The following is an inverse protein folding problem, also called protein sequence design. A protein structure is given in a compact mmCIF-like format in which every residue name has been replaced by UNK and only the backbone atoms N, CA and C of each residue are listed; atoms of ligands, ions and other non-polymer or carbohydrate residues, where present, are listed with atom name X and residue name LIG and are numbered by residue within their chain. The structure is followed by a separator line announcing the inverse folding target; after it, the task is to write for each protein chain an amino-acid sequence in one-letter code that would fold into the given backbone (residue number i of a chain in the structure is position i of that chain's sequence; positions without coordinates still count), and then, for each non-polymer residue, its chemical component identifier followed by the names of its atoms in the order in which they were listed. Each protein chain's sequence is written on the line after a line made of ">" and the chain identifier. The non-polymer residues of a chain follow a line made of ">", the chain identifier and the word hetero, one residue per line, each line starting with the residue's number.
data_IF_156926596501
#
_entry.id   IF_156926596501
#
_cell.length_a   1.000
_cell.length_b   1.000
_cell.length_c   1.000
_cell.angle_alpha   90.00
_cell.angle_beta   90.00
_cell.angle_gamma   90.00
#
_symmetry.space_group_name_H-M   'P 1'
#
loop_
_entity.id
_entity.type
_entity.pdbx_description
1 polymer ?
#
# COMPACT_ATOMS: atom_id res chain seq x y z
N UNK A 1 -17.99 11.57 54.25
CA UNK A 1 -17.14 11.79 53.00
C UNK A 1 -16.98 11.41 51.78
N UNK A 2 -17.74 12.91 50.67
CA UNK A 2 -18.27 12.30 49.85
C UNK A 2 -16.67 13.09 48.91
N UNK A 3 -16.03 12.23 48.15
CA UNK A 3 -14.64 12.59 47.37
C UNK A 3 -15.38 13.13 45.66
N UNK A 4 -15.20 14.30 45.39
CA UNK A 4 -15.42 14.53 44.18
C UNK A 4 -14.33 14.08 43.04
N UNK A 5 -14.99 12.94 42.28
CA UNK A 5 -14.43 12.98 40.86
C UNK A 5 -14.18 13.74 39.77
N UNK A 6 -13.05 14.83 40.19
CA UNK A 6 -12.80 15.57 39.03
C UNK A 6 -13.00 15.19 37.49
N UNK A 7 -14.09 15.39 37.01
CA UNK A 7 -13.76 15.31 35.23
C UNK A 7 -13.18 16.15 34.91
N UNK A 8 -12.24 15.28 34.24
CA UNK A 8 -11.54 16.13 33.17
C UNK A 8 -11.69 16.48 31.64
N UNK A 9 -11.35 17.76 31.49
CA UNK A 9 -12.17 17.94 30.00
C UNK A 9 -11.09 17.36 28.33
N UNK A 10 -12.57 17.50 28.03
CA UNK A 10 -12.12 16.28 26.45
C UNK A 10 -11.31 17.41 26.03
N UNK A 11 -11.01 18.68 26.34
CA UNK A 11 -9.54 19.62 25.60
C UNK A 11 -8.34 19.35 25.97
N UNK A 12 -8.35 18.53 27.21
CA UNK A 12 -7.05 18.37 27.55
C UNK A 12 -6.35 17.23 27.84
N UNK A 13 -7.15 16.40 26.68
CA UNK A 13 -6.47 14.80 26.21
C UNK A 13 -5.22 15.65 25.17
N UNK A 14 -4.22 14.86 25.31
CA UNK A 14 -3.22 14.97 24.34
C UNK A 14 -3.83 14.30 22.53
N UNK A 15 -3.39 14.91 21.50
CA UNK A 15 -4.22 15.07 20.29
C UNK A 15 -4.48 13.50 19.84
N UNK A 16 -3.63 12.90 20.25
CA UNK A 16 -3.73 10.87 19.93
C UNK A 16 -4.86 10.66 20.10
N UNK A 17 -5.06 11.00 21.69
CA UNK A 17 -6.06 10.23 22.48
C UNK A 17 -7.25 10.72 22.32
N UNK A 18 -7.33 12.03 21.54
CA UNK A 18 -8.30 12.54 21.47
C UNK A 18 -9.56 11.86 19.93
N UNK A 19 -8.13 11.28 19.02
CA UNK A 19 -8.32 10.80 17.67
C UNK A 19 -9.23 9.21 18.32
N UNK A 20 -8.56 8.80 19.01
CA UNK A 20 -8.84 7.40 19.54
C UNK A 20 -10.27 7.30 20.32
N UNK A 21 -10.59 8.70 20.99
CA UNK A 21 -11.92 8.31 21.25
C UNK A 21 -12.92 8.55 20.77
N UNK A 22 -12.62 9.67 19.79
CA UNK A 22 -13.65 9.50 18.28
C UNK A 22 -14.32 8.45 17.66
N UNK A 23 -12.72 7.79 17.66
CA UNK A 23 -12.86 6.35 16.85
C UNK A 23 -13.96 5.20 17.57
N UNK A 24 -14.19 5.69 18.70
CA UNK A 24 -15.06 4.65 19.96
C UNK A 24 -16.54 4.69 19.48
N UNK A 25 -16.67 6.07 18.85
CA UNK A 25 -18.27 6.03 18.98
C UNK A 25 -18.91 6.65 17.56
N UNK A 26 -17.76 6.22 17.08
CA UNK A 26 -17.95 5.83 15.61
C UNK A 26 -17.63 4.16 15.35
N UNK A 27 -17.97 3.32 16.58
CA UNK A 27 -17.93 1.76 16.57
C UNK A 27 -18.84 1.33 15.79
N UNK A 28 -20.33 1.40 16.27
CA UNK A 28 -21.54 0.08 15.94
C UNK A 28 -22.18 0.63 14.77
N UNK A 29 -22.12 1.72 14.29
CA UNK A 29 -23.18 2.10 13.30
C UNK A 29 -22.18 2.00 11.82
N UNK A 30 -20.64 1.40 12.04
CA UNK A 30 -20.26 1.10 10.54
C UNK A 30 -19.90 0.17 10.22
N UNK A 31 -20.13 -1.03 11.29
CA UNK A 31 -20.14 -2.52 10.81
C UNK A 31 -21.55 -3.03 9.93
N UNK A 32 -21.92 -2.27 9.98
CA UNK A 32 -23.24 -2.71 8.95
C UNK A 32 -23.17 -2.22 7.68
N UNK A 33 -22.11 -0.79 7.19
CA UNK A 33 -22.25 -0.15 6.36
C UNK A 33 -20.53 -0.47 5.23
N UNK A 34 -19.67 -0.78 6.16
CA UNK A 34 -18.30 -0.43 5.43
C UNK A 34 -17.88 -1.93 6.19
N UNK A 35 -18.38 -3.16 6.64
CA UNK A 35 -17.88 -4.14 6.92
C UNK A 35 -17.56 -5.28 5.95
N UNK A 36 -16.38 -5.70 5.80
CA UNK A 36 -16.91 -7.26 5.26
C UNK A 36 -15.99 -7.88 6.35
N UNK A 37 -16.46 -9.51 6.19
CA UNK A 37 -16.45 -10.32 7.26
C UNK A 37 -15.43 -11.57 6.39
N UNK A 38 -14.56 -11.71 6.80
CA UNK A 38 -13.11 -12.80 6.73
C UNK A 38 -14.40 -14.08 6.90
N UNK A 39 -14.61 -15.08 6.20
CA UNK A 39 -15.26 -16.04 5.94
C UNK A 39 -14.24 -17.36 6.63
N UNK A 40 -13.14 -17.29 6.53
CA UNK A 40 -12.31 -18.33 7.37
C UNK A 40 -11.54 -17.72 8.72
N UNK A 41 -11.70 -16.20 9.10
CA UNK A 41 -11.56 -16.10 10.80
C UNK A 41 -12.36 -15.74 11.25
N UNK A 42 -13.44 -15.09 10.38
CA UNK A 42 -14.63 -14.30 11.37
C UNK A 42 -14.34 -12.81 11.45
N UNK A 43 -13.06 -12.03 11.47
CA UNK A 43 -12.57 -10.77 11.50
C UNK A 43 -13.46 -10.24 10.59
N UNK A 44 -13.77 -8.65 11.26
CA UNK A 44 -14.37 -7.58 10.23
C UNK A 44 -13.43 -6.70 10.06
N UNK A 45 -13.46 -6.36 7.93
CA UNK A 45 -12.12 -5.53 7.99
C UNK A 45 -13.16 -3.92 7.21
N UNK A 46 -12.76 -2.96 7.84
CA UNK A 46 -13.45 -1.53 7.12
C UNK A 46 -13.17 -1.34 5.64
N UNK A 47 -13.84 -1.43 4.71
CA UNK A 47 -13.95 -1.49 3.00
C UNK A 47 -14.52 -0.03 2.80
N UNK A 48 -14.09 0.92 3.32
CA UNK A 48 -14.66 2.24 3.33
C UNK A 48 -12.97 3.19 3.25
N UNK A 49 -12.95 4.10 2.02
CA UNK A 49 -11.85 4.57 2.44
C UNK A 49 -12.52 5.78 3.47
N UNK A 50 -11.74 6.25 4.71
CA UNK A 50 -11.52 7.50 5.72
C UNK A 50 -10.54 8.89 5.03
N UNK A 51 -10.85 9.68 4.84
CA UNK A 51 -9.97 11.05 4.51
C UNK A 51 -9.10 10.84 6.09
N UNK A 52 -8.04 11.28 5.92
CA UNK A 52 -7.61 10.84 6.68
C UNK A 52 -7.23 12.02 7.53
N UNK A 53 -7.72 13.29 7.08
CA UNK A 53 -7.69 14.57 7.93
C UNK A 53 -9.47 15.11 8.47
N UNK A 54 -10.18 14.41 7.83
CA UNK A 54 -11.54 14.68 7.94
C UNK A 54 -12.14 13.32 8.43
N UNK A 55 -12.49 12.59 9.35
CA UNK A 55 -12.86 11.32 9.82
C UNK A 55 -13.86 10.93 9.09
N UNK A 56 -14.85 11.89 9.21
CA UNK A 56 -16.63 11.96 8.66
C UNK A 56 -16.77 11.66 7.16
N UNK A 57 -15.84 12.08 6.56
CA UNK A 57 -15.87 12.14 5.29
C UNK A 57 -15.35 10.71 4.52
N UNK A 58 -16.49 10.03 4.61
CA UNK A 58 -16.59 8.24 4.13
C UNK A 58 -16.70 8.23 2.46
N UNK A 59 -15.54 7.32 2.23
CA UNK A 59 -15.65 6.85 0.71
C UNK A 59 -16.95 5.48 0.56
N UNK A 60 -17.66 5.88 -0.59
CA UNK A 60 -18.14 4.13 -1.42
C UNK A 60 -17.54 3.27 -0.70
N UNK A 61 -18.17 2.01 -0.22
CA UNK A 61 -17.56 0.56 0.01
C UNK A 61 -17.36 0.08 -0.87
N UNK A 62 -16.04 -0.46 -0.83
CA UNK A 62 -15.47 -1.70 -1.96
C UNK A 62 -15.76 -2.91 -2.08
N UNK A 63 -16.17 -3.60 -2.92
CA UNK A 63 -16.67 -4.98 -2.96
C UNK A 63 -16.10 -5.72 -2.29
N UNK A 64 -16.57 -6.62 -0.79
CA UNK A 64 -15.46 -7.02 -0.20
C UNK A 64 -15.01 -8.89 -0.91
N UNK A 65 -15.57 -8.65 -2.16
CA UNK A 65 -14.40 -9.84 -3.53
C UNK A 65 -13.04 -8.90 -3.10
N UNK A 66 -12.93 -8.20 -3.10
CA UNK A 66 -11.50 -7.61 -2.63
C UNK A 66 -10.69 -8.40 -1.66
N UNK A 67 -10.96 -8.52 -0.67
CA UNK A 67 -10.82 -9.19 1.02
C UNK A 67 -9.65 -10.16 1.07
N UNK A 68 -9.20 -11.16 0.29
CA UNK A 68 -8.47 -11.93 -0.16
C UNK A 68 -7.20 -11.29 -0.49
N UNK A 69 -7.36 -10.83 -1.95
CA UNK A 69 -6.33 -9.72 -2.53
C UNK A 69 -5.80 -8.64 -1.76
N UNK A 70 -6.24 -7.48 -0.69
CA UNK A 70 -5.87 -6.97 0.41
C UNK A 70 -5.27 -7.30 0.73
N UNK A 71 -5.64 -9.06 1.63
CA UNK A 71 -4.74 -9.88 2.54
C UNK A 71 -3.77 -9.94 2.24
N UNK A 72 -3.54 -10.76 0.70
CA UNK A 72 -2.46 -11.15 0.45
C UNK A 72 -1.18 -10.37 0.36
N UNK A 73 -1.49 -8.93 0.35
CA UNK A 73 -0.91 -7.95 0.09
C UNK A 73 -0.34 -6.93 1.13
N UNK A 74 -1.16 -7.61 2.42
CA UNK A 74 -0.90 -7.10 3.74
C UNK A 74 -1.47 -5.65 4.18
N UNK A 75 -2.61 -5.20 3.15
CA UNK A 75 -3.28 -3.80 3.23
C UNK A 75 -3.98 -3.59 4.46
N UNK A 76 -4.31 -4.63 5.55
CA UNK A 76 -5.15 -4.03 6.62
C UNK A 76 -4.44 -3.66 7.69
N UNK A 77 -2.80 -3.92 7.77
CA UNK A 77 -2.32 -3.63 8.59
C UNK A 77 -2.27 -1.54 8.70
N UNK A 78 -2.48 -1.51 10.06
CA UNK A 78 -2.15 -0.04 10.31
C UNK A 78 -0.88 0.61 9.64
N UNK A 79 -0.71 0.93 8.19
CA UNK A 79 0.23 1.31 8.06
C UNK A 79 0.66 2.83 8.75
N UNK A 80 1.83 2.47 9.72
CA UNK A 80 2.47 3.38 9.87
C UNK A 80 2.85 4.75 9.08
N UNK A 81 2.84 5.61 9.12
CA UNK A 81 2.80 6.79 8.26
C UNK A 81 3.91 6.93 8.56
N UNK A 82 5.15 6.72 8.04
CA UNK A 82 6.66 6.91 8.64
C UNK A 82 6.50 8.44 8.01
N UNK A 83 7.31 9.21 8.79
CA UNK A 83 7.46 10.53 8.69
C UNK A 83 8.65 10.73 7.95
N UNK A 84 8.88 11.75 6.74
CA UNK A 84 10.03 11.82 5.69
C UNK A 84 11.45 11.92 7.58
N UNK A 85 11.06 12.70 8.25
CA UNK A 85 12.18 12.98 9.22
C UNK A 85 12.41 12.00 9.93
N UNK A 86 11.85 11.18 10.22
CA UNK A 86 11.93 9.66 10.93
C UNK A 86 12.76 8.92 10.08
N UNK A 87 13.03 8.69 9.03
CA UNK A 87 13.75 8.00 7.93
C UNK A 87 15.14 7.99 8.01
N UNK A 88 16.00 7.42 8.90
CA UNK A 88 17.48 7.43 8.19
C UNK A 88 17.20 6.80 6.55
N UNK A 89 17.84 7.63 6.04
CA UNK A 89 17.93 7.80 4.81
C UNK A 89 18.64 6.68 4.02
N UNK A 90 18.66 5.20 3.94
CA UNK A 90 18.94 4.64 2.93
C UNK A 90 19.70 4.48 1.71
N UNK A 91 19.95 4.67 0.69
CA UNK A 91 20.33 4.71 -0.63
C UNK A 91 18.90 4.32 -1.01
N UNK A 92 18.51 5.17 -1.47
CA UNK A 92 17.04 5.27 -2.30
C UNK A 92 17.06 4.13 -3.39
N UNK A 93 16.15 2.72 -3.12
CA UNK A 93 15.93 2.23 -4.18
C UNK A 93 15.60 2.34 -5.75
N UNK A 94 15.92 2.36 -6.79
CA UNK A 94 15.95 2.88 -8.13
C UNK A 94 15.11 1.73 -8.94
N UNK A 95 13.68 1.81 -9.10
CA UNK A 95 12.73 0.55 -9.24
C UNK A 95 12.32 1.07 -10.63
N UNK A 96 12.03 0.41 -12.12
CA UNK A 96 11.52 0.55 -13.09
C UNK A 96 10.41 -1.03 -13.09
N UNK A 97 9.27 -0.47 -14.40
CA UNK A 97 8.39 -1.67 -14.79
C UNK A 97 8.19 -1.01 -16.32
N UNK A 98 8.04 -2.24 -17.18
CA UNK A 98 7.35 -2.31 -18.39
C UNK A 98 7.24 -3.62 -18.81
N UNK A 99 6.25 -3.55 -19.64
CA UNK A 99 5.77 -4.62 -20.95
C UNK A 99 6.64 -4.82 -21.95
N UNK A 100 6.10 -5.82 -23.17
CA UNK A 100 6.85 -6.09 -24.34
C UNK A 100 6.35 -4.74 -25.19
N UNK A 101 5.90 -4.40 -25.24
CA UNK A 101 5.43 -2.81 -26.00
C UNK A 101 6.44 -1.52 -25.33
N UNK A 102 7.24 -1.31 -24.04
CA UNK A 102 7.52 -0.63 -23.69
C UNK A 102 9.40 -1.06 -23.41
N UNK A 103 9.23 -1.78 -24.29
CA UNK A 103 10.55 -3.02 -24.14
C UNK A 103 12.07 -1.76 -24.57
N UNK A 104 12.41 -1.05 -25.61
CA UNK A 104 13.07 -0.66 -26.00
C UNK A 104 13.23 0.86 -25.42
N UNK A 105 11.95 1.39 -24.65
CA UNK A 105 12.52 2.49 -23.98
C UNK A 105 12.92 2.28 -22.61
N UNK A 106 12.45 0.74 -22.18
CA UNK A 106 13.07 0.20 -20.64
C UNK A 106 14.89 -0.14 -21.19
N UNK A 107 14.96 -0.69 -22.04
CA UNK A 107 16.56 -0.69 -22.71
C UNK A 107 17.59 0.68 -22.43
N UNK A 108 16.81 1.75 -22.95
CA UNK A 108 17.56 3.15 -23.07
C UNK A 108 17.45 3.56 -21.66
N UNK A 109 16.19 3.24 -21.12
CA UNK A 109 16.90 3.80 -19.52
C UNK A 109 17.72 3.18 -18.74
N UNK A 110 17.82 1.73 -18.83
CA UNK A 110 18.75 0.47 -18.49
C UNK A 110 20.26 1.53 -18.51
N UNK A 111 20.43 1.68 -19.94
CA UNK A 111 21.79 1.91 -20.32
C UNK A 111 22.15 3.25 -19.88
N UNK A 112 21.10 4.30 -19.74
CA UNK A 112 21.43 5.27 -19.38
C UNK A 112 21.66 5.55 -17.77
N UNK A 113 21.08 4.95 -17.21
CA UNK A 113 21.02 4.61 -15.38
C UNK A 113 22.48 4.13 -15.34
N UNK A 114 22.80 2.99 -16.12
CA UNK A 114 24.10 2.08 -15.63
C UNK A 114 25.16 3.40 -16.31
N UNK A 115 25.38 4.25 -16.88
CA UNK A 115 25.86 5.30 -17.32
C UNK A 115 26.28 5.91 -16.36
N UNK A 116 25.01 6.70 -15.40
CA UNK A 116 24.61 7.63 -14.35
C UNK A 116 25.44 7.53 -12.66
N UNK A 117 24.80 5.95 -12.96
CA UNK A 117 24.72 5.18 -11.70
C UNK A 117 25.54 3.64 -11.46
N UNK A 118 26.52 3.53 -11.66
CA UNK A 118 27.46 2.36 -12.45
C UNK A 118 27.19 1.80 -11.14
N UNK A 119 27.11 1.64 -10.14
CA UNK A 119 26.95 1.02 -8.64
C UNK A 119 25.72 0.67 -8.26
N UNK A 120 24.46 1.30 -8.23
CA UNK A 120 23.13 1.07 -7.92
C UNK A 120 22.73 0.12 -8.85
N UNK A 121 21.85 -1.10 -8.40
CA UNK A 121 21.17 -2.02 -8.73
C UNK A 121 19.70 -0.95 -9.08
N UNK A 122 19.29 -1.57 -10.16
CA UNK A 122 17.83 -1.23 -10.97
C UNK A 122 16.63 -2.57 -10.75
N UNK A 123 16.58 -2.15 -10.13
CA UNK A 123 14.92 -3.44 -10.15
C UNK A 123 14.23 -3.02 -11.17
N UNK A 124 14.12 -4.26 -12.47
CA UNK A 124 13.36 -3.95 -12.99
C UNK A 124 12.02 -5.14 -13.02
N UNK A 125 10.79 -4.30 -13.19
CA UNK A 125 9.18 -5.46 -13.26
C UNK A 125 9.40 -5.61 -14.22
N UNK A 126 9.05 -7.21 -14.76
CA UNK A 126 8.49 -7.48 -16.02
C UNK A 126 6.87 -8.14 -16.17
N UNK A 127 5.91 -6.83 -16.65
CA UNK A 127 4.69 -6.59 -16.93
C UNK A 127 4.80 -7.49 -18.26
N UNK A 128 5.28 -8.68 -19.02
CA UNK A 128 4.66 -9.09 -20.08
C UNK A 128 5.82 -9.23 -21.06
N UNK A 129 6.67 -8.93 -20.82
CA UNK A 129 7.98 -9.45 -21.51
C UNK A 129 7.82 -10.68 -22.30
N UNK A 130 8.62 -10.98 -23.43
CA UNK A 130 8.87 -12.26 -24.04
C UNK A 130 9.90 -13.01 -23.34
N UNK A 131 9.99 -14.35 -23.73
CA UNK A 131 11.26 -15.13 -23.23
C UNK A 131 13.08 -14.25 -23.48
N UNK A 132 12.96 -13.96 -24.55
CA UNK A 132 14.15 -12.89 -25.47
C UNK A 132 14.24 -11.74 -24.40
N UNK A 133 13.50 -11.16 -23.79
CA UNK A 133 13.14 -9.71 -23.75
C UNK A 133 13.94 -10.14 -22.76
N UNK A 134 13.03 -11.27 -21.25
CA UNK A 134 13.44 -11.35 -20.01
C UNK A 134 14.86 -11.20 -20.15
N UNK A 135 15.28 -12.54 -20.81
CA UNK A 135 16.66 -13.03 -20.96
C UNK A 135 18.18 -11.66 -21.07
N UNK A 136 17.26 -10.93 -21.81
CA UNK A 136 18.01 -9.44 -21.80
C UNK A 136 17.94 -8.52 -20.96
N UNK A 137 17.22 -8.33 -20.16
CA UNK A 137 17.22 -7.84 -18.92
C UNK A 137 18.17 -8.66 -17.26
N UNK A 138 17.57 -10.02 -17.86
CA UNK A 138 18.49 -10.28 -16.43
C UNK A 138 20.05 -10.39 -17.02
N UNK A 139 20.19 -10.56 -18.16
CA UNK A 139 21.80 -10.70 -18.39
C UNK A 139 22.85 -9.08 -18.32
N UNK A 140 21.58 -8.28 -17.82
CA UNK A 140 22.26 -6.54 -17.93
C UNK A 140 22.96 -6.09 -16.41
N UNK A 141 24.07 -5.75 -16.56
CA UNK A 141 25.03 -5.01 -15.47
C UNK A 141 24.23 -4.40 -14.23
N UNK A 142 24.15 -4.85 -13.24
CA UNK A 142 23.19 -4.04 -12.03
C UNK A 142 22.08 -3.74 -12.51
N UNK A 143 21.49 -5.02 -12.75
CA UNK A 143 20.35 -5.11 -12.93
C UNK A 143 19.40 -6.32 -12.20
N UNK A 144 18.38 -6.24 -11.60
CA UNK A 144 17.58 -7.18 -11.22
C UNK A 144 16.37 -7.52 -11.43
N UNK A 145 16.17 -8.37 -12.31
CA UNK A 145 14.84 -8.92 -12.82
C UNK A 145 14.19 -9.44 -11.63
N UNK A 146 12.46 -8.69 -11.90
CA UNK A 146 11.72 -9.23 -11.04
C UNK A 146 10.41 -9.14 -12.25
N UNK A 147 9.63 -10.87 -11.79
CA UNK A 147 8.57 -11.23 -13.05
C UNK A 147 7.40 -10.75 -12.00
N UNK A 148 6.58 -9.62 -12.17
CA UNK A 148 5.49 -9.51 -11.69
C UNK A 148 4.18 -10.68 -12.11
N UNK A 149 3.63 -10.78 -10.62
CA UNK A 149 2.36 -11.85 -10.70
C UNK A 149 1.31 -11.53 -11.09
N UNK A 150 0.08 -10.93 -12.34
CA UNK A 150 -0.85 -10.89 -12.22
C UNK A 150 -1.67 -11.23 -11.76
N UNK A 151 -1.28 -13.29 -12.07
CA UNK A 151 -2.12 -13.77 -11.16
C UNK A 151 -2.63 -14.13 -9.93
N UNK A 152 -2.17 -12.93 -8.90
CA UNK A 152 -2.29 -12.54 -8.16
C UNK A 152 -3.51 -11.42 -7.68
N UNK A 153 -3.97 -10.83 -8.54
CA UNK A 153 -4.88 -9.60 -8.46
C UNK A 153 -6.17 -10.01 -9.04
N UNK A 154 -7.56 -8.92 -9.26
CA UNK A 154 -8.05 -9.13 -9.68
C UNK A 154 -8.41 -9.32 -11.36
N UNK A 155 -9.11 -10.39 -11.58
CA UNK A 155 -9.19 -9.96 -12.94
C UNK A 155 -9.84 -8.69 -13.45
N UNK A 156 -10.22 -8.21 -12.89
CA UNK A 156 -11.16 -6.43 -13.28
C UNK A 156 -9.59 -5.82 -13.54
N UNK A 157 -8.52 -5.96 -13.10
CA UNK A 157 -7.28 -5.39 -13.20
C UNK A 157 -6.05 -5.36 -14.07
N UNK A 158 -6.77 -6.87 -14.80
CA UNK A 158 -5.91 -7.03 -16.19
C UNK A 158 -6.09 -6.25 -17.29
N UNK A 159 -5.06 -5.49 -17.61
CA UNK A 159 -4.85 -4.46 -19.07
C UNK A 159 -4.84 -5.37 -19.99
N UNK A 160 -5.91 -6.14 -20.83
CA UNK A 160 -5.84 -6.46 -22.38
C UNK A 160 -5.01 -5.86 -23.16
#
# INVERSE_FOLDING_TARGET
>A
MLSRNESQSYNDLPKSKRYFNSLQLVSDQWQSHCGCADNLTGEVFNFCYQHPLIPFLIGTKFSCDLLPYLRNLGLFEPMEYVQAKDLHHPAPAFVTAADQSYFDPAITLIVNFQSHFPRETLIVYDLGFTQEQADQIKTSCNVEYRKFFFEKLPSTMMIE
#
